data_IF_921543450721
#
_entry.id   IF_921543450721
#
_cell.length_a   1.000
_cell.length_b   1.000
_cell.length_c   1.000
_cell.angle_alpha   90.00
_cell.angle_beta   90.00
_cell.angle_gamma   90.00
#
_symmetry.space_group_name_H-M   'P 1'
#
loop_
_entity.id
_entity.type
_entity.pdbx_description
1 polymer ?
#
# COMPACT_ATOMS: atom_id res chain seq x y z
N UNK A 1 -15.08 0.63 6.83
CA UNK A 1 -13.84 1.27 6.31
C UNK A 1 -14.21 0.46 4.58
N UNK A 2 -14.74 1.14 3.58
CA UNK A 2 -14.76 0.56 2.08
C UNK A 2 -14.04 0.69 1.32
N UNK A 3 -14.10 -0.31 0.56
CA UNK A 3 -11.91 -0.63 -0.37
C UNK A 3 -12.38 -0.49 -1.75
N UNK A 4 -12.44 0.42 -2.72
CA UNK A 4 -11.94 -0.04 -4.08
C UNK A 4 -10.95 0.06 -4.63
N UNK A 5 -10.48 -1.42 -5.56
CA UNK A 5 -8.79 -1.82 -5.68
C UNK A 5 -9.61 -1.14 -7.44
N UNK A 6 -8.57 -0.33 -7.80
CA UNK A 6 -8.70 -0.05 -9.32
C UNK A 6 -7.58 -0.18 -10.03
N UNK A 7 -7.17 -1.01 -10.72
CA UNK A 7 -6.41 -1.74 -11.66
C UNK A 7 -5.64 -0.74 -12.63
N UNK A 8 -4.59 -0.27 -12.54
CA UNK A 8 -4.11 0.94 -13.55
C UNK A 8 -3.00 0.54 -13.88
N UNK A 9 -2.77 1.24 -15.48
CA UNK A 9 -1.57 1.23 -16.23
C UNK A 9 -0.84 0.06 -16.44
N UNK A 10 -0.01 -0.46 -17.23
CA UNK A 10 0.44 -2.06 -18.14
C UNK A 10 0.80 -2.61 -16.94
N UNK A 11 1.59 -2.70 -15.84
CA UNK A 11 1.70 -3.74 -15.32
C UNK A 11 0.67 -3.85 -14.14
N UNK A 12 -0.94 -3.14 -14.08
CA UNK A 12 -1.74 -3.53 -13.58
C UNK A 12 -1.74 -3.29 -11.69
N UNK A 13 -0.88 -2.33 -11.58
CA UNK A 13 -0.66 -1.98 -10.48
C UNK A 13 -2.14 -1.85 -9.65
N UNK A 14 -2.51 -1.71 -8.42
CA UNK A 14 -3.47 -2.23 -7.43
C UNK A 14 -3.24 -0.51 -7.03
N UNK A 15 -3.94 0.68 -7.25
CA UNK A 15 -4.58 1.72 -7.04
C UNK A 15 -5.51 1.56 -5.84
N UNK A 16 -5.97 1.69 -4.79
CA UNK A 16 -6.66 1.87 -3.69
C UNK A 16 -7.02 2.71 -3.62
N UNK A 17 -8.80 3.10 -3.55
CA UNK A 17 -9.58 4.39 -2.83
C UNK A 17 -10.05 3.68 -1.35
N UNK A 18 -9.57 4.13 -0.23
CA UNK A 18 -10.66 3.82 0.90
C UNK A 18 -11.18 5.08 1.46
N UNK A 19 -12.35 4.79 1.62
CA UNK A 19 -13.78 5.46 1.96
C UNK A 19 -14.10 5.29 3.06
N UNK A 20 -14.10 6.30 4.03
CA UNK A 20 -14.70 6.29 5.73
C UNK A 20 -15.38 7.55 5.86
N UNK A 21 -17.01 7.69 6.34
CA UNK A 21 -17.67 8.44 6.07
C UNK A 21 -17.98 9.23 5.16
N UNK A 22 -17.39 10.41 4.92
CA UNK A 22 -17.41 11.29 3.59
C UNK A 22 -16.15 11.69 3.01
N UNK A 23 -15.14 10.73 3.53
CA UNK A 23 -13.23 11.38 3.58
C UNK A 23 -12.52 9.80 2.43
N UNK A 24 -11.99 10.26 1.62
CA UNK A 24 -11.09 9.33 1.22
C UNK A 24 -9.69 9.40 1.30
N UNK A 25 -8.64 8.36 1.13
CA UNK A 25 -7.71 7.98 1.34
C UNK A 25 -6.91 7.45 -0.55
N UNK A 26 -6.24 7.64 -1.13
CA UNK A 26 -5.85 6.92 -2.17
C UNK A 26 -4.03 6.33 -1.98
N UNK A 27 -4.53 5.21 -2.18
CA UNK A 27 -3.04 4.12 -2.32
C UNK A 27 -2.39 4.07 -3.61
N UNK A 28 -1.67 4.34 -3.76
CA UNK A 28 -0.74 4.38 -5.10
C UNK A 28 -1.30 4.62 -6.03
N UNK A 29 -1.30 5.92 -6.78
CA UNK A 29 -1.89 6.06 -7.99
C UNK A 29 -0.66 5.58 -9.02
N UNK A 30 -0.65 4.90 -9.82
CA UNK A 30 0.46 3.95 -10.38
C UNK A 30 -0.05 4.65 -11.75
N UNK A 31 -1.09 4.62 -12.15
CA UNK A 31 -1.56 5.39 -13.74
C UNK A 31 -2.73 5.75 -14.04
N UNK A 32 -3.37 6.01 -15.40
CA UNK A 32 -4.76 6.16 -15.34
C UNK A 32 -5.76 7.55 -14.83
N UNK A 33 -4.77 8.33 -14.18
CA UNK A 33 -5.70 9.72 -13.30
C UNK A 33 -6.93 9.75 -13.28
N UNK A 34 -7.54 9.73 -14.68
CA UNK A 34 -9.14 10.12 -15.15
C UNK A 34 -10.17 8.84 -14.32
N UNK A 35 -9.42 7.60 -14.63
CA UNK A 35 -10.10 6.32 -14.03
C UNK A 35 -9.95 6.43 -13.33
N UNK A 36 -9.11 6.65 -12.07
CA UNK A 36 -9.03 6.63 -10.94
C UNK A 36 -10.14 7.87 -10.32
N UNK A 37 -10.04 9.53 -10.97
CA UNK A 37 -10.87 10.30 -10.69
C UNK A 37 -12.46 9.93 -10.62
N UNK A 38 -12.95 9.27 -11.98
CA UNK A 38 -14.23 8.67 -12.26
C UNK A 38 -14.53 7.59 -11.09
N UNK A 39 -14.12 6.97 -10.47
CA UNK A 39 -14.17 5.96 -9.23
C UNK A 39 -13.88 6.88 -7.72
N UNK A 40 -13.76 8.24 -7.83
CA UNK A 40 -14.03 9.22 -6.42
C UNK A 40 -15.28 9.83 -6.47
N UNK A 41 -16.56 10.27 -5.60
CA UNK A 41 -17.30 10.64 -5.60
C UNK A 41 -17.46 11.14 -4.35
N UNK A 42 -16.40 11.31 -2.96
CA UNK A 42 -16.00 11.56 -1.73
C UNK A 42 -15.13 12.46 -1.56
N UNK A 43 -14.59 13.38 -0.97
CA UNK A 43 -13.75 14.09 -0.48
C UNK A 43 -12.16 13.43 -0.15
N UNK A 44 -11.56 13.73 -1.15
CA UNK A 44 -9.62 13.15 -1.34
C UNK A 44 -9.05 13.97 -0.16
N UNK A 45 -8.67 13.27 1.10
CA UNK A 45 -7.69 14.18 2.24
C UNK A 45 -6.28 13.89 1.98
N UNK A 46 -6.22 13.03 1.23
CA UNK A 46 -4.77 12.29 1.31
C UNK A 46 -4.67 10.94 0.15
N UNK A 47 -3.04 10.92 0.14
CA UNK A 47 -2.51 10.35 -0.77
C UNK A 47 -1.51 9.49 0.09
N UNK A 48 -1.47 8.12 0.01
CA UNK A 48 -0.10 7.34 0.75
C UNK A 48 0.67 6.71 -0.36
N UNK A 49 1.71 6.65 -0.20
CA UNK A 49 2.41 5.90 -1.16
C UNK A 49 3.32 4.97 -0.49
N UNK A 50 2.93 3.60 -1.06
CA UNK A 50 3.60 3.00 -0.33
C UNK A 50 5.23 2.43 -0.60
N UNK A 51 5.70 2.73 -1.43
CA UNK A 51 6.95 3.10 -2.28
C UNK A 51 6.87 3.82 -3.40
N UNK A 52 8.22 4.25 -4.19
CA UNK A 52 8.66 5.14 -5.59
C UNK A 52 8.97 4.15 -6.30
N UNK A 53 8.01 3.78 -6.93
CA UNK A 53 8.05 2.97 -8.28
C UNK A 53 7.04 3.29 -9.39
N UNK A 54 7.55 3.64 -10.79
CA UNK A 54 7.19 4.65 -11.72
C UNK A 54 5.49 3.81 -11.92
N UNK A 55 5.24 2.89 -11.55
CA UNK A 55 3.80 2.69 -11.18
C UNK A 55 2.89 2.32 -10.35
N UNK A 56 3.68 3.07 -9.24
CA UNK A 56 2.21 3.39 -7.77
C UNK A 56 2.99 4.74 -7.71
N UNK A 57 3.84 5.53 -8.96
CA UNK A 57 3.33 6.94 -8.43
C UNK A 57 2.92 7.94 -9.55
N UNK A 58 2.79 7.01 -10.76
CA UNK A 58 2.77 7.78 -12.26
C UNK A 58 1.55 8.71 -12.38
N UNK A 59 0.19 8.59 -11.36
CA UNK A 59 -0.38 9.15 -11.47
C UNK A 59 -0.87 10.42 -9.92
N UNK A 60 0.12 10.67 -9.54
CA UNK A 60 0.24 11.29 -8.15
C UNK A 60 0.33 12.85 -8.41
N UNK A 61 1.25 13.45 -8.98
CA UNK A 61 0.78 14.61 -9.51
C UNK A 61 -0.56 15.19 -10.01
N UNK A 62 -0.75 14.32 -10.78
CA UNK A 62 -2.20 14.58 -11.60
C UNK A 62 -3.35 15.08 -10.17
N UNK A 63 -3.77 13.83 -9.35
CA UNK A 63 -4.18 13.41 -8.28
C UNK A 63 -3.91 14.69 -7.52
N UNK A 64 -2.81 14.81 -6.82
CA UNK A 64 -2.23 16.26 -5.96
C UNK A 64 -2.85 17.90 -6.43
N UNK A 65 -2.60 18.10 -7.77
CA UNK A 65 -2.53 19.14 -8.54
C UNK A 65 -4.61 19.05 -8.48
N UNK A 66 -4.92 18.16 -8.59
CA UNK A 66 -6.94 18.09 -8.35
C UNK A 66 -7.37 18.15 -7.20
N UNK A 67 -6.53 17.05 -5.92
CA UNK A 67 -7.44 17.28 -4.84
C UNK A 67 -6.91 17.98 -3.83
N UNK A 68 -5.32 18.77 -3.97
CA UNK A 68 -4.74 19.85 -3.37
C UNK A 68 -4.62 18.95 -1.81
N UNK A 69 -4.20 17.59 -2.17
CA UNK A 69 -4.23 17.03 -0.51
C UNK A 69 -2.63 16.67 -0.35
N UNK A 70 -2.43 16.19 1.11
CA UNK A 70 -1.29 16.04 1.74
C UNK A 70 -1.17 14.45 1.02
N UNK A 71 0.81 14.33 0.60
CA UNK A 71 0.87 12.86 0.23
C UNK A 71 1.68 12.48 2.21
N UNK A 72 1.74 11.05 2.25
CA UNK A 72 2.35 10.21 3.54
C UNK A 72 2.82 9.37 2.77
N UNK A 73 3.94 8.99 2.78
CA UNK A 73 5.14 8.11 2.66
C UNK A 73 6.41 7.90 4.04
N UNK A 74 7.61 7.25 3.64
CA UNK A 74 8.22 7.04 4.29
C UNK A 74 8.95 7.96 4.93
N UNK A 75 8.96 8.86 4.60
CA UNK A 75 10.00 10.30 4.81
C UNK A 75 9.22 11.51 6.24
N UNK A 76 7.53 11.03 5.98
CA UNK A 76 7.02 12.26 6.58
C UNK A 76 6.04 11.20 7.40
N UNK A 77 5.68 10.05 7.44
CA UNK A 77 4.73 9.76 8.22
C UNK A 77 5.63 9.14 9.69
N UNK A 78 4.72 8.90 10.73
CA UNK A 78 5.12 8.65 12.11
C UNK A 78 4.40 7.07 12.34
N UNK A 79 4.91 6.18 13.10
CA UNK A 79 4.67 4.78 13.49
C UNK A 79 3.10 5.39 13.36
N UNK A 80 2.54 6.01 14.04
CA UNK A 80 0.92 6.20 14.32
C UNK A 80 0.86 7.12 13.79
N UNK A 81 -0.54 7.36 12.47
CA UNK A 81 -0.45 8.32 12.03
C UNK A 81 -2.06 8.45 12.02
N UNK A 82 -2.87 9.70 12.35
CA UNK A 82 -3.95 10.24 11.92
C UNK A 82 -4.49 11.20 10.88
N UNK A 83 -5.26 11.02 9.45
CA UNK A 83 -5.97 11.54 8.74
C UNK A 83 -7.28 11.62 8.44
N UNK A 84 -7.80 12.88 9.19
CA UNK A 84 -9.22 13.01 8.83
C UNK A 84 -9.87 11.58 9.87
N UNK A 85 -10.75 10.54 10.14
CA UNK A 85 -11.06 9.71 10.22
C UNK A 85 -10.02 8.21 10.12
N UNK A 86 -9.52 8.04 9.42
CA UNK A 86 -8.33 7.26 9.05
C UNK A 86 -7.02 7.19 10.26
N UNK A 87 -7.17 6.01 10.98
CA UNK A 87 -5.78 5.79 12.11
C UNK A 87 -5.53 4.63 11.45
N UNK A 88 -4.21 4.42 11.45
CA UNK A 88 -2.89 3.26 11.05
C UNK A 88 -1.34 3.38 11.24
N UNK A 89 -1.04 2.53 11.57
CA UNK A 89 0.25 1.90 11.90
C UNK A 89 0.73 2.36 10.12
N UNK A 90 2.17 2.68 10.62
CA UNK A 90 3.08 2.05 9.59
C UNK A 90 4.59 1.71 9.99
N UNK A 91 4.61 0.49 8.98
CA UNK A 91 5.60 -0.45 9.23
C UNK A 91 6.78 -0.53 8.28
N UNK A 92 7.71 0.23 8.25
CA UNK A 92 9.30 -0.11 7.24
C UNK A 92 9.26 -1.29 7.26
N UNK A 93 9.02 -1.68 5.99
CA UNK A 93 8.94 -2.93 5.18
C UNK A 93 9.63 -3.23 3.83
N UNK A 94 11.39 -2.38 4.31
CA UNK A 94 12.17 -2.89 3.59
C UNK A 94 13.09 -4.51 2.63
N UNK A 95 12.84 -4.09 1.54
CA UNK A 95 13.99 -5.62 0.59
C UNK A 95 13.27 -5.02 -0.71
N UNK A 96 12.14 -4.92 -1.37
CA UNK A 96 11.72 -4.64 -2.62
C UNK A 96 12.70 -3.20 -3.05
N UNK A 97 12.09 -2.05 -2.09
CA UNK A 97 12.44 -0.99 -2.42
C UNK A 97 13.42 -0.58 -0.68
N UNK A 98 14.26 0.08 -0.75
CA UNK A 98 14.74 1.16 0.68
C UNK A 98 14.09 1.68 1.29
N UNK A 99 12.73 2.59 0.31
CA UNK A 99 11.75 3.23 1.05
C UNK A 99 10.14 2.35 1.31
N UNK A 100 10.10 1.11 1.15
CA UNK A 100 9.11 0.37 1.01
C UNK A 100 8.47 0.94 2.76
N UNK A 101 6.98 1.21 2.36
CA UNK A 101 6.38 0.85 3.61
C UNK A 101 5.02 0.35 3.50
N UNK A 102 4.37 -0.11 4.34
CA UNK A 102 3.08 -0.58 4.97
C UNK A 102 2.22 0.05 5.77
N UNK A 103 0.64 0.38 5.79
CA UNK A 103 0.03 1.01 6.30
C UNK A 103 -0.76 -0.24 6.92
N UNK A 104 -1.13 -0.41 7.87
CA UNK A 104 -1.85 -1.11 9.11
C UNK A 104 -2.64 -0.56 9.28
N UNK A 105 -3.95 -1.20 8.89
CA UNK A 105 -5.21 -0.31 9.78
C UNK A 105 -6.29 -1.11 10.66
N UNK A 106 -5.24 -1.19 11.64
CA UNK A 106 -5.68 -2.29 12.86
C UNK A 106 -7.00 -2.62 13.66
N UNK A 107 -7.92 -1.30 13.70
CA UNK A 107 -9.29 -1.69 13.67
C UNK A 107 -10.32 -2.11 12.82
N UNK A 108 -9.73 -2.82 11.22
CA UNK A 108 -9.86 -3.13 10.29
C UNK A 108 -9.28 -4.62 9.81
N UNK A 109 -8.17 -4.78 10.90
CA UNK A 109 -7.52 -5.97 10.28
C UNK A 109 -7.01 -6.23 8.86
N UNK A 110 -6.10 -5.25 8.45
CA UNK A 110 -5.89 -4.75 7.08
C UNK A 110 -4.49 -4.08 6.71
N UNK A 111 -3.79 -4.75 5.99
CA UNK A 111 -2.48 -4.07 5.22
C UNK A 111 -2.39 -3.64 4.09
N UNK A 112 -2.07 -2.50 3.84
CA UNK A 112 -1.83 -1.93 2.49
C UNK A 112 0.54 -2.05 1.81
N UNK A 113 0.12 -2.91 1.39
CA UNK A 113 1.76 -3.47 1.42
C UNK A 113 2.71 -3.23 0.23
N UNK A 114 2.27 -2.53 -0.78
CA UNK A 114 2.99 -2.50 -1.76
C UNK A 114 3.18 -3.59 -2.74
N UNK A 115 4.69 -3.64 -3.06
CA UNK A 115 5.18 -4.43 -3.89
C UNK A 115 6.51 -5.42 -2.42
N UNK A 116 5.93 -5.60 -1.14
CA UNK A 116 6.43 -6.33 -0.16
C UNK A 116 6.07 -7.66 -0.16
N UNK A 117 5.15 -7.98 -0.09
CA UNK A 117 4.37 -8.90 -0.03
C UNK A 117 3.14 -9.59 -1.52
N UNK A 118 3.23 -10.20 -2.22
CA UNK A 118 1.99 -10.84 -3.46
C UNK A 118 1.54 -12.13 -2.69
N UNK A 119 0.05 -12.28 -3.04
CA UNK A 119 -0.28 -14.24 -2.73
C UNK A 119 0.50 -15.02 -3.02
N UNK A 120 1.45 -15.70 -2.56
CA UNK A 120 2.40 -16.75 -2.65
C UNK A 120 3.65 -16.04 -2.81
N UNK A 121 3.95 -14.84 -3.01
CA UNK A 121 5.22 -14.44 -3.12
C UNK A 121 5.86 -13.50 -2.40
N UNK A 122 6.79 -12.84 -2.90
CA UNK A 122 7.38 -11.55 -2.64
C UNK A 122 8.16 -10.79 -3.70
N UNK A 123 8.03 -9.39 -3.06
CA UNK A 123 8.74 -8.77 -3.79
C UNK A 123 9.90 -8.94 -4.18
N UNK A 124 10.42 -8.81 -5.84
CA UNK A 124 11.91 -8.80 -6.17
C UNK A 124 12.67 -7.95 -5.57
N UNK A 125 14.26 -8.35 -5.10
CA UNK A 125 15.20 -7.81 -4.30
C UNK A 125 16.00 -7.32 -5.28
N UNK A 126 16.45 -7.81 -6.35
CA UNK A 126 17.48 -8.00 -7.10
C UNK A 126 17.35 -6.02 -7.74
N UNK A 127 16.87 -5.41 -8.03
CA UNK A 127 16.96 -4.15 -8.93
C UNK A 127 17.15 -2.92 -7.49
N UNK A 128 17.74 -1.72 -8.64
CA UNK A 128 17.73 -0.75 -7.35
C UNK A 128 17.48 -0.18 -6.26
N UNK A 129 17.54 -0.26 -5.10
CA UNK A 129 17.33 0.03 -3.51
C UNK A 129 16.72 -1.80 -3.00
N UNK A 130 16.44 -2.24 -3.77
CA UNK A 130 16.28 -4.08 -3.36
C UNK A 130 17.46 -4.67 -2.45
N UNK A 131 16.79 -5.18 -1.18
CA UNK A 131 17.52 -6.12 -0.68
C UNK A 131 17.19 -7.11 -0.04
N UNK A 132 17.81 -8.08 -0.27
CA UNK A 132 17.06 -9.47 0.35
C UNK A 132 17.37 -9.78 1.69
N UNK A 133 18.12 -9.51 2.51
CA UNK A 133 18.71 -9.51 3.93
C UNK A 133 17.49 -8.86 4.61
N UNK A 134 17.13 -7.10 4.12
CA UNK A 134 16.20 -6.73 4.45
C UNK A 134 14.65 -7.00 4.30
N UNK A 135 14.71 -7.98 3.24
CA UNK A 135 13.00 -8.29 2.73
C UNK A 135 12.86 -9.52 3.67
N UNK A 136 14.11 -10.40 4.47
CA UNK A 136 13.65 -11.58 5.48
C UNK A 136 13.53 -10.64 6.63
N UNK A 137 14.36 -9.56 6.53
CA UNK A 137 13.74 -8.77 8.58
C UNK A 137 12.61 -8.19 8.50
N UNK A 138 11.52 -7.96 6.84
CA UNK A 138 10.63 -7.23 7.41
C UNK A 138 9.84 -8.42 7.38
N UNK A 139 10.11 -9.65 6.91
CA UNK A 139 9.18 -10.71 6.75
C UNK A 139 8.27 -11.48 8.06
N UNK A 140 10.51 -11.43 8.66
CA UNK A 140 10.33 -12.11 9.91
C UNK A 140 9.11 -11.03 11.24
N UNK A 141 9.47 -9.28 10.58
CA UNK A 141 9.00 -8.59 11.56
C UNK A 141 7.05 -8.64 11.20
N UNK A 142 6.66 -8.90 9.94
CA UNK A 142 5.40 -9.14 9.81
C UNK A 142 4.59 -10.44 10.08
N UNK A 143 5.55 -11.19 10.62
CA UNK A 143 4.95 -12.57 11.07
C UNK A 143 4.44 -12.70 12.22
N UNK A 144 4.67 -11.58 12.95
CA UNK A 144 4.49 -11.24 14.98
C UNK A 144 2.91 -10.93 14.86
N UNK A 145 2.60 -10.04 13.69
CA UNK A 145 1.37 -9.53 13.85
C UNK A 145 0.41 -10.95 13.07
N UNK A 146 -0.89 -10.84 14.02
CA UNK A 146 -2.13 -11.68 13.34
C UNK A 146 -2.63 -12.14 12.38
N UNK A 147 -2.91 -13.18 12.13
CA UNK A 147 -2.94 -14.27 11.35
C UNK A 147 -4.36 -14.18 10.14
N UNK A 148 -5.32 -12.95 10.51
CA UNK A 148 -6.67 -12.90 10.38
C UNK A 148 -6.63 -11.33 9.45
N UNK A 149 -5.45 -10.73 9.76
CA UNK A 149 -5.17 -9.65 9.18
C UNK A 149 -5.27 -9.86 7.46
N UNK A 150 -5.79 -9.20 6.75
CA UNK A 150 -5.95 -8.93 5.28
C UNK A 150 -5.33 -8.01 4.60
N UNK A 151 -4.47 -8.74 3.39
CA UNK A 151 -3.25 -8.00 3.01
C UNK A 151 -3.83 -7.70 1.87
N UNK A 152 -3.11 -6.71 1.32
CA UNK A 152 -3.81 -5.25 -0.47
C UNK A 152 -2.43 -5.28 -0.89
N UNK A 153 -1.60 -6.29 -1.72
CA UNK A 153 -0.46 -6.08 -2.45
C UNK A 153 -0.59 -5.16 -3.46
N UNK A 154 0.33 -4.15 -3.68
CA UNK A 154 0.75 -3.69 -5.44
C UNK A 154 -0.07 -4.02 -6.21
N UNK A 155 0.61 -5.65 -6.39
CA UNK A 155 -0.08 -6.31 -7.41
C UNK A 155 -0.68 -7.46 -7.16
N UNK A 156 -1.21 -8.03 -8.50
CA UNK A 156 -2.23 -9.39 -8.21
C UNK A 156 -3.26 -8.97 -7.22
N UNK A 157 -3.64 -10.66 -6.27
CA UNK A 157 -4.86 -10.29 -5.77
C UNK A 157 -4.40 -10.26 -4.32
N UNK A 158 -5.40 -10.00 -3.61
CA UNK A 158 -5.83 -9.39 -2.24
C UNK A 158 -5.06 -11.05 -1.58
N UNK A 159 -4.47 -11.22 -0.36
CA UNK A 159 -4.08 -12.49 0.33
C UNK A 159 -4.58 -12.18 2.07
N UNK A 160 -4.12 -13.07 2.98
CA UNK A 160 -4.32 -13.13 4.45
C UNK A 160 -3.01 -13.52 5.03
N UNK A 161 -2.35 -13.03 6.08
CA UNK A 161 -1.41 -13.62 6.81
C UNK A 161 -1.22 -14.84 6.80
N UNK A 162 -1.95 -14.93 7.34
CA UNK A 162 -2.14 -16.60 7.76
C UNK A 162 -2.19 -17.71 6.36
N UNK A 163 -2.30 -17.37 5.29
CA UNK A 163 -2.43 -17.64 4.12
C UNK A 163 -1.18 -17.84 3.06
N UNK A 164 -0.26 -16.34 3.85
CA UNK A 164 0.95 -16.29 3.47
C UNK A 164 1.77 -17.17 4.47
N UNK A 165 1.86 -17.25 5.92
CA UNK A 165 2.14 -18.24 6.41
C UNK A 165 2.43 -19.36 6.00
N UNK A 166 1.45 -19.84 5.62
CA UNK A 166 1.37 -21.28 5.27
C UNK A 166 1.99 -21.70 3.94
N UNK A 167 1.92 -20.57 3.06
CA UNK A 167 1.99 -20.96 1.39
C UNK A 167 3.01 -20.50 0.85
N UNK A 168 3.46 -19.61 1.42
CA UNK A 168 4.70 -18.49 0.93
C UNK A 168 5.82 -19.33 1.19
N UNK A 169 6.42 -19.31 0.01
CA UNK A 169 8.24 -20.03 0.43
C UNK A 169 8.73 -19.62 1.37
N UNK A 170 8.79 -17.85 1.37
CA UNK A 170 9.43 -17.09 1.51
C UNK A 170 8.90 -16.54 3.33
N UNK A 171 7.82 -17.08 3.80
CA UNK A 171 7.44 -17.08 5.06
C UNK A 171 7.59 -18.23 5.65
#
# INVERSE_FOLDING_TARGET
MEIKTIKVGFLQTNCYILTLNDKCLIIDPGDEADKIIKNIDKDVIGILITHYHFDHIGALNSLKDKYKCSIYDIYNCKSNMEVGPFKFETIITKGHKDDCITYYFKDNQMMFVGDFIFKGSIGRCDLEGGNYDEMLKSIELIKKYDDDIKVYPGHGDETTLLYEKQNNPYF
#
